data_IF_622764994786
#
_entry.id   IF_622764994786
#
_cell.length_a   1.000
_cell.length_b   1.000
_cell.length_c   1.000
_cell.angle_alpha   90.00
_cell.angle_beta   90.00
_cell.angle_gamma   90.00
#
_symmetry.space_group_name_H-M   'P 1'
#
loop_
_entity.id
_entity.type
_entity.pdbx_description
1 polymer ?
#
# COMPACT_ATOMS: atom_id res chain seq x y z
N UNK A 1 2.45 7.93 20.78
CA UNK A 1 2.70 6.76 21.30
C UNK A 1 2.10 6.07 21.40
N UNK A 2 0.98 5.54 21.37
CA UNK A 2 0.03 4.03 21.19
C UNK A 2 0.53 2.88 19.71
N UNK A 3 0.45 3.56 18.83
CA UNK A 3 1.06 2.80 17.49
C UNK A 3 2.13 2.39 17.37
N UNK A 4 2.73 3.42 18.01
CA UNK A 4 5.09 2.40 18.42
C UNK A 4 4.60 1.74 19.22
N UNK A 5 4.07 1.74 20.87
CA UNK A 5 3.78 0.97 21.48
C UNK A 5 3.10 -0.17 20.77
N UNK A 6 1.85 -0.67 19.94
CA UNK A 6 1.60 -2.12 19.53
C UNK A 6 2.59 -2.33 18.48
N UNK A 7 3.09 -1.73 18.07
CA UNK A 7 3.75 -2.25 16.49
C UNK A 7 5.27 -2.85 17.37
N UNK A 8 5.83 -2.31 18.84
CA UNK A 8 6.67 -2.97 19.56
C UNK A 8 6.21 -4.58 19.92
N UNK A 9 4.78 -4.89 20.10
CA UNK A 9 4.09 -5.77 20.74
C UNK A 9 3.81 -6.66 19.40
N UNK A 10 4.21 -6.67 18.61
CA UNK A 10 3.89 -7.17 16.98
C UNK A 10 2.87 -6.77 16.28
N UNK A 11 2.27 -5.49 16.29
CA UNK A 11 1.12 -5.33 15.53
C UNK A 11 0.77 -4.82 14.26
N UNK A 12 1.08 -5.57 12.88
CA UNK A 12 1.45 -5.08 11.76
C UNK A 12 0.83 -3.92 11.17
N UNK A 13 1.27 -3.02 10.32
CA UNK A 13 1.03 -1.51 10.10
C UNK A 13 1.03 -1.79 8.36
N UNK A 14 -0.05 -1.54 7.73
CA UNK A 14 0.17 -0.96 6.12
C UNK A 14 -0.57 0.83 6.33
N UNK A 15 0.29 0.93 5.39
CA UNK A 15 0.34 2.59 5.24
C UNK A 15 0.35 2.53 3.79
N UNK A 16 -1.02 3.24 3.34
CA UNK A 16 -1.28 3.29 1.72
C UNK A 16 -1.36 5.11 1.36
N UNK A 17 -0.23 5.48 0.49
CA UNK A 17 0.07 6.55 0.44
C UNK A 17 -0.11 7.24 1.15
N UNK A 18 -0.49 8.19 1.80
CA UNK A 18 -0.22 9.34 2.56
C UNK A 18 0.27 8.26 4.10
N UNK A 19 -0.24 7.06 4.67
CA UNK A 19 0.36 6.35 5.22
C UNK A 19 1.49 5.59 5.05
N UNK A 20 2.36 5.16 3.68
CA UNK A 20 3.54 5.33 3.46
C UNK A 20 4.52 6.16 3.98
N UNK A 21 4.01 7.40 3.78
CA UNK A 21 5.03 8.71 4.36
C UNK A 21 5.35 8.54 5.35
N UNK A 22 4.12 8.42 6.38
CA UNK A 22 4.24 8.16 8.05
C UNK A 22 5.30 7.31 8.27
N UNK A 23 5.23 6.32 7.99
CA UNK A 23 5.67 4.97 8.08
C UNK A 23 7.23 4.73 7.84
N UNK A 24 7.27 5.78 6.86
CA UNK A 24 9.26 5.78 5.97
C UNK A 24 9.79 6.30 7.11
N UNK A 25 10.84 6.33 6.87
CA UNK A 25 12.37 6.44 7.49
C UNK A 25 13.12 7.52 7.26
N UNK A 26 13.24 7.70 5.47
CA UNK A 26 13.81 8.89 5.16
C UNK A 26 12.70 9.82 3.94
N UNK A 27 11.72 11.13 4.54
CA UNK A 27 11.23 12.23 3.99
C UNK A 27 11.97 12.75 2.88
N UNK A 28 11.76 12.67 1.95
CA UNK A 28 12.77 14.00 1.32
C UNK A 28 12.01 15.32 1.90
N UNK A 29 12.88 16.34 2.08
CA UNK A 29 12.86 18.11 2.32
C UNK A 29 12.09 17.55 3.66
N UNK A 30 12.10 17.02 4.30
CA UNK A 30 10.38 17.25 5.20
C UNK A 30 11.59 15.94 6.66
N UNK A 31 10.89 15.73 7.91
CA UNK A 31 10.98 15.23 9.05
C UNK A 31 10.62 14.12 9.30
N UNK A 32 11.01 12.39 9.12
CA UNK A 32 10.18 11.72 9.15
C UNK A 32 9.11 11.88 10.71
N UNK A 33 8.34 10.51 10.47
CA UNK A 33 7.56 10.78 11.53
C UNK A 33 7.19 9.37 12.53
N UNK A 34 7.11 8.36 11.94
CA UNK A 34 7.69 7.21 12.87
C UNK A 34 8.88 6.35 12.27
N UNK A 35 9.32 6.42 11.15
CA UNK A 35 10.46 5.56 10.62
C UNK A 35 10.50 4.27 11.40
N UNK A 36 9.11 3.51 10.41
CA UNK A 36 9.05 1.99 11.14
C UNK A 36 9.73 1.33 9.80
N UNK A 37 9.79 1.71 8.75
CA UNK A 37 10.35 1.16 7.86
C UNK A 37 11.26 1.53 6.49
N UNK A 38 12.65 1.03 6.33
CA UNK A 38 14.16 1.89 5.75
C UNK A 38 13.70 1.65 4.17
N UNK A 39 12.82 3.09 3.86
CA UNK A 39 12.64 3.75 2.39
C UNK A 39 12.65 5.12 3.18
N UNK A 40 13.43 5.53 1.24
CA UNK A 40 13.37 7.05 1.38
C UNK A 40 12.09 7.44 0.56
N UNK A 41 11.32 8.22 0.54
CA UNK A 41 10.10 8.64 0.04
C UNK A 41 10.23 10.07 -0.13
N UNK A 42 9.48 10.71 -1.69
CA UNK A 42 9.51 11.74 -1.89
C UNK A 42 7.56 12.27 -2.12
N UNK A 43 7.32 13.12 -1.34
CA UNK A 43 5.98 13.31 -1.40
C UNK A 43 6.01 14.01 -2.86
N UNK A 44 4.53 14.08 -3.34
CA UNK A 44 4.36 14.79 -4.93
C UNK A 44 5.37 14.85 -5.98
N UNK A 45 5.85 13.91 -6.07
CA UNK A 45 7.09 13.73 -7.24
C UNK A 45 6.30 13.59 -8.66
N UNK A 46 4.98 13.95 -8.86
CA UNK A 46 4.86 13.71 -9.75
C UNK A 46 3.81 15.56 -9.61
N UNK A 47 4.72 16.77 -11.16
CA UNK A 47 4.65 18.05 -10.41
C UNK A 47 2.58 18.36 -11.16
N UNK A 48 2.51 19.09 -9.79
CA UNK A 48 1.09 19.79 -10.40
C UNK A 48 -0.28 19.21 -10.41
N UNK A 49 -0.41 18.40 -9.45
CA UNK A 49 -2.03 18.07 -9.32
C UNK A 49 -2.31 16.81 -9.91
N UNK A 50 -2.08 16.30 -11.18
CA UNK A 50 -2.43 15.98 -12.02
C UNK A 50 -2.23 14.57 -12.71
N UNK A 51 -1.79 13.48 -12.76
CA UNK A 51 -1.03 12.44 -13.05
C UNK A 51 -2.04 11.47 -11.82
N UNK A 52 -3.17 11.96 -11.20
CA UNK A 52 -3.48 10.51 -10.99
C UNK A 52 -4.08 9.55 -11.68
N UNK A 53 -3.71 8.48 -12.11
CA UNK A 53 -3.44 7.63 -12.98
C UNK A 53 -3.81 6.09 -12.23
N UNK A 54 -4.44 5.15 -13.25
CA UNK A 54 -4.68 3.85 -13.00
C UNK A 54 -3.39 2.84 -13.82
N UNK A 55 -2.94 2.15 -13.21
CA UNK A 55 -2.39 0.67 -13.85
C UNK A 55 -2.91 -0.70 -13.68
N UNK A 56 -2.20 -1.95 -14.06
CA UNK A 56 -2.65 -3.21 -13.86
C UNK A 56 -0.69 -3.42 -13.67
N UNK A 57 -1.17 -4.58 -12.64
CA UNK A 57 0.24 -5.43 -12.28
C UNK A 57 -0.12 -6.65 -11.72
N UNK A 58 1.03 -7.43 -12.03
CA UNK A 58 1.17 -8.89 -11.70
C UNK A 58 1.92 -8.92 -10.56
N UNK A 59 1.97 -8.96 -9.63
CA UNK A 59 2.82 -9.38 -8.64
C UNK A 59 2.87 -10.47 -7.99
N UNK A 60 3.49 -11.25 -8.14
CA UNK A 60 3.60 -12.42 -7.90
C UNK A 60 3.25 -13.33 -6.36
N UNK A 61 3.74 -12.47 -5.81
CA UNK A 61 3.82 -12.38 -4.11
C UNK A 61 2.87 -11.93 -3.35
N UNK A 62 1.88 -11.70 -4.13
CA UNK A 62 0.60 -10.52 -3.26
C UNK A 62 -0.45 -11.41 -4.07
N UNK A 63 -0.39 -12.14 -5.45
CA UNK A 63 -1.41 -12.62 -6.44
C UNK A 63 -0.95 -13.13 -7.54
N UNK A 64 -1.37 -14.26 -8.05
CA UNK A 64 -1.12 -14.94 -9.01
C UNK A 64 -1.79 -14.48 -10.53
N UNK A 65 -3.06 -13.77 -10.06
CA UNK A 65 -3.28 -12.86 -11.53
C UNK A 65 -2.88 -10.78 -11.40
N UNK A 66 -3.10 -10.82 -12.74
CA UNK A 66 -2.82 -9.47 -12.87
C UNK A 66 -3.83 -8.42 -11.66
N UNK A 67 -3.61 -7.48 -11.41
CA UNK A 67 -4.40 -6.26 -10.32
C UNK A 67 -4.87 -4.99 -10.48
N UNK A 68 -5.43 -4.28 -10.42
CA UNK A 68 -5.70 -2.78 -11.05
C UNK A 68 -5.19 -2.26 -9.96
N UNK A 69 -4.40 -1.24 -9.84
CA UNK A 69 -3.62 0.01 -9.13
C UNK A 69 -4.50 1.35 -9.54
N UNK A 70 -4.69 1.97 -8.25
CA UNK A 70 -5.04 3.17 -8.27
C UNK A 70 -4.04 4.30 -7.75
N UNK A 71 -3.55 5.29 -8.36
CA UNK A 71 -2.74 6.05 -7.68
C UNK A 71 -3.43 7.41 -8.13
N UNK A 72 -3.40 8.49 -6.75
CA UNK A 72 -4.02 9.43 -6.51
C UNK A 72 -3.09 10.63 -5.86
N UNK A 73 -2.25 11.28 -6.68
CA UNK A 73 -1.23 12.23 -6.13
C UNK A 73 -0.39 11.26 -5.43
N UNK A 74 0.11 10.24 -6.33
CA UNK A 74 1.05 9.24 -5.19
C UNK A 74 2.25 9.70 -4.82
N UNK A 75 3.15 9.65 -3.96
CA UNK A 75 4.57 10.02 -3.75
C UNK A 75 5.66 8.54 -4.17
N UNK A 76 6.88 8.76 -4.18
CA UNK A 76 7.13 8.24 -4.95
C UNK A 76 8.50 7.39 -3.76
N UNK A 77 8.56 6.50 -3.82
CA UNK A 77 9.29 5.48 -3.00
C UNK A 77 11.04 5.61 -4.00
N UNK A 78 11.76 6.51 -3.34
CA UNK A 78 13.35 6.54 -4.05
C UNK A 78 14.36 5.44 -3.75
N UNK A 79 14.23 5.33 -2.59
CA UNK A 79 15.23 3.96 -2.08
C UNK A 79 14.34 3.20 -1.33
N UNK A 80 15.10 1.57 -1.18
CA UNK A 80 14.96 1.26 0.14
C UNK A 80 16.11 0.35 0.71
N UNK A 81 16.08 0.23 1.99
CA UNK A 81 17.48 -0.16 2.51
C UNK A 81 17.13 -1.69 2.93
N UNK A 82 18.33 -1.94 4.10
CA UNK A 82 18.42 -3.51 3.87
C UNK A 82 17.20 -3.75 5.02
N UNK A 83 16.59 -5.25 4.11
CA UNK A 83 15.68 -5.85 5.16
C UNK A 83 14.23 -5.43 4.43
N UNK A 84 14.39 -4.35 3.93
CA UNK A 84 13.18 -3.98 2.87
C UNK A 84 12.74 -5.17 1.64
N UNK A 85 11.60 -5.74 1.60
CA UNK A 85 10.98 -6.11 0.72
C UNK A 85 10.56 -5.50 -1.00
N UNK A 86 11.07 -5.22 -2.26
CA UNK A 86 10.33 -4.77 -3.33
C UNK A 86 9.64 -5.58 -3.55
N UNK A 87 8.10 -4.99 -3.88
CA UNK A 87 7.37 -5.80 -4.06
C UNK A 87 6.83 -5.75 -5.79
N UNK A 88 6.94 -4.18 -5.44
CA UNK A 88 6.39 -4.15 -7.10
C UNK A 88 7.33 -2.16 -7.48
N UNK A 89 8.03 -2.27 -8.26
CA UNK A 89 8.87 -0.73 -9.04
C UNK A 89 7.52 -0.86 -10.33
N UNK A 90 7.45 0.29 -10.53
CA UNK A 90 6.40 1.56 -11.60
C UNK A 90 7.59 2.52 -11.94
N UNK A 91 7.49 2.53 -13.12
CA UNK A 91 8.45 3.72 -13.78
C UNK A 91 9.41 4.85 -12.82
N UNK A 92 10.11 3.66 -12.84
CA UNK A 92 11.94 3.96 -12.05
C UNK A 92 11.88 4.22 -10.28
N UNK A 93 10.71 4.13 -9.92
CA UNK A 93 10.22 4.07 -8.19
C UNK A 93 9.75 2.85 -7.83
N UNK A 94 9.96 2.95 -6.60
CA UNK A 94 9.03 1.49 -5.71
C UNK A 94 7.68 1.68 -5.74
N UNK A 95 6.96 1.15 -6.05
CA UNK A 95 5.10 1.33 -5.53
C UNK A 95 4.60 1.06 -4.60
N UNK A 96 5.15 -0.10 -4.45
CA UNK A 96 4.73 -1.35 -3.22
C UNK A 96 5.91 -2.15 -2.57
N UNK A 97 6.39 -2.04 -1.05
CA UNK A 97 7.35 -2.62 -0.23
C UNK A 97 6.96 -2.86 1.16
N UNK A 98 7.92 -3.63 1.10
CA UNK A 98 7.59 -4.54 2.80
C UNK A 98 8.62 -4.62 3.69
N UNK A 99 8.49 -4.43 4.90
CA UNK A 99 9.65 -5.10 6.04
C UNK A 99 8.69 -6.51 7.04
N UNK A 100 9.26 -6.91 7.60
CA UNK A 100 8.61 -8.01 8.33
C UNK A 100 7.55 -7.40 9.39
N UNK A 101 7.45 -5.75 9.45
CA UNK A 101 6.16 -5.26 10.49
C UNK A 101 5.21 -4.84 9.35
N UNK A 102 6.39 -4.29 8.62
CA UNK A 102 5.53 -3.08 7.84
C UNK A 102 5.19 -3.38 5.91
N UNK A 103 4.03 -2.96 5.69
CA UNK A 103 3.94 -3.22 4.04
C UNK A 103 3.72 -1.47 3.87
N UNK A 104 3.82 -1.18 2.57
CA UNK A 104 3.45 0.07 2.18
C UNK A 104 3.07 -0.24 0.59
N UNK A 105 2.10 0.93 0.35
CA UNK A 105 1.95 0.89 -0.82
C UNK A 105 1.71 2.34 -0.92
N UNK A 106 2.26 2.85 -2.50
CA UNK A 106 1.89 4.11 -3.09
C UNK A 106 0.30 4.88 -3.63
N UNK A 107 -0.36 3.26 -3.94
CA UNK A 107 -1.16 3.67 -4.46
C UNK A 107 -2.25 3.60 -3.42
N UNK A 108 -3.77 3.19 -3.89
CA UNK A 108 -4.72 3.04 -2.98
C UNK A 108 -5.58 1.65 -3.49
N UNK A 109 -4.96 0.57 -2.87
CA UNK A 109 -5.90 -0.54 -3.36
C UNK A 109 -7.47 -0.87 -2.69
N UNK A 110 -7.83 0.09 -1.74
CA UNK A 110 -8.96 0.49 -1.27
C UNK A 110 -9.74 1.01 -2.12
N UNK A 111 -9.92 1.36 -3.12
CA UNK A 111 -10.28 2.33 -4.44
C UNK A 111 -9.86 1.34 -5.56
N UNK A 112 -9.83 -0.12 -5.51
CA UNK A 112 -10.11 -1.20 -7.09
C UNK A 112 -11.38 -2.09 -5.74
N UNK A 113 -11.27 -2.55 -7.11
CA UNK A 113 -12.29 -4.08 -6.64
C UNK A 113 -11.36 -5.47 -6.24
N UNK A 114 -10.22 -5.36 -6.27
CA UNK A 114 -9.26 -6.25 -5.84
C UNK A 114 -8.76 -6.57 -4.59
N UNK A 115 -9.34 -7.64 -3.92
CA UNK A 115 -9.16 -7.76 -2.06
C UNK A 115 -7.95 -8.33 -2.24
N UNK A 116 -6.78 -8.18 -3.32
CA UNK A 116 -5.77 -9.22 -3.36
C UNK A 116 -4.30 -8.61 -2.11
N UNK A 117 -4.07 -7.21 -2.34
CA UNK A 117 -3.44 -6.86 -0.88
C UNK A 117 -4.14 -6.97 -0.12
N UNK A 118 -5.26 -6.38 0.48
CA UNK A 118 -5.77 -6.96 2.07
C UNK A 118 -5.78 -8.29 2.38
N UNK A 119 -5.78 -9.61 0.91
CA UNK A 119 -5.71 -10.82 1.55
C UNK A 119 -4.09 -10.75 2.16
N UNK A 120 -3.71 -9.97 1.67
CA UNK A 120 -1.50 -10.29 1.58
C UNK A 120 -1.48 -9.65 3.05
N UNK A 121 -2.00 -8.67 3.19
CA UNK A 121 -2.20 -8.25 4.23
C UNK A 121 -2.84 -9.18 5.89
N UNK A 122 -3.86 -9.05 5.33
CA UNK A 122 -4.67 -10.31 6.29
C UNK A 122 -3.60 -11.65 6.59
N UNK A 123 -2.77 -12.09 5.79
CA UNK A 123 -1.81 -13.58 5.94
C UNK A 123 -0.41 -12.71 6.33
N UNK A 124 -0.28 -11.78 6.44
CA UNK A 124 0.95 -10.90 7.01
C UNK A 124 0.91 -10.66 8.53
N UNK A 125 -0.58 -10.66 9.02
CA UNK A 125 -0.91 -10.43 10.29
C UNK A 125 -0.92 -11.53 11.19
N UNK A 126 -0.80 -12.78 10.30
CA UNK A 126 -1.41 -14.10 10.53
C UNK A 126 -2.69 -14.78 10.66
N UNK A 127 -3.58 -14.09 9.66
CA UNK A 127 -4.81 -14.57 9.68
C UNK A 127 -4.88 -15.48 8.37
N UNK A 128 -5.89 -16.07 8.23
CA UNK A 128 -5.96 -17.23 7.58
C UNK A 128 -7.54 -16.81 6.81
N UNK A 129 -7.33 -15.66 5.66
CA UNK A 129 -8.83 -15.53 4.78
C UNK A 129 -9.47 -16.74 4.44
N UNK A 130 -10.76 -16.85 4.60
CA UNK A 130 -11.76 -17.79 4.24
C UNK A 130 -12.01 -17.86 2.70
N UNK A 131 -11.10 -19.08 2.02
CA UNK A 131 -11.46 -18.90 0.57
C UNK A 131 -13.00 -19.22 0.30
N UNK A 132 -14.45 -18.60 0.08
CA UNK A 132 -15.39 -19.15 0.05
C UNK A 132 -14.83 -18.69 -1.51
N UNK A 133 -15.95 -19.86 -2.78
CA UNK A 133 -15.69 -20.02 -3.57
C UNK A 133 -15.65 -19.36 -4.99
N UNK A 134 -15.69 -17.97 -4.43
CA UNK A 134 -15.14 -16.77 -5.59
C UNK A 134 -13.88 -16.74 -5.96
N UNK A 135 -13.61 -17.64 -6.36
CA UNK A 135 -12.12 -17.58 -7.37
C UNK A 135 -11.36 -16.50 -7.87
N UNK A 136 -12.12 -15.65 -8.14
CA UNK A 136 -12.05 -13.91 -8.14
C UNK A 136 -11.36 -12.77 -7.31
N UNK A 137 -10.34 -13.00 -7.49
CA UNK A 137 -9.87 -11.38 -6.31
C UNK A 137 -10.44 -10.14 -6.50
N UNK A 138 -11.45 -9.98 -7.83
CA UNK A 138 -12.26 -9.23 -8.32
C UNK A 138 -13.54 -9.19 -7.33
N UNK A 139 -13.83 -7.98 -6.93
CA UNK A 139 -15.27 -7.77 -6.53
C UNK A 139 -16.30 -7.26 -7.33
N UNK A 140 -17.23 -8.40 -8.28
CA UNK A 140 -17.88 -8.15 -9.26
C UNK A 140 -18.69 -6.96 -9.18
N UNK A 141 -19.50 -6.85 -7.97
CA UNK A 141 -20.54 -5.95 -7.26
C UNK A 141 -19.91 -4.36 -6.84
N UNK A 142 -18.33 -4.24 -6.81
CA UNK A 142 -17.71 -3.02 -6.64
C UNK A 142 -18.08 -2.02 -7.83
N UNK A 143 -18.52 -0.98 -7.25
CA UNK A 143 -18.44 0.27 -8.42
C UNK A 143 -17.10 1.65 -7.89
N UNK A 144 -16.65 3.01 -8.80
CA UNK A 144 -16.24 3.59 -8.39
C UNK A 144 -16.81 4.82 -6.97
N UNK A 145 -18.23 4.27 -7.03
CA UNK A 145 -18.58 5.20 -5.47
C UNK A 145 -18.93 4.30 -4.32
N UNK A 146 -18.42 2.95 -4.16
CA UNK A 146 -18.87 1.70 -3.23
C UNK A 146 -17.87 2.27 -1.87
N UNK A 147 -17.11 2.77 -2.24
CA UNK A 147 -16.39 3.93 -1.26
C UNK A 147 -16.65 4.65 -0.52
N UNK A 148 -18.16 5.25 -1.10
CA UNK A 148 -19.33 6.62 -0.89
C UNK A 148 -20.42 6.11 -0.20
N UNK A 149 -20.58 4.32 -0.46
CA UNK A 149 -22.20 3.80 0.05
C UNK A 149 -22.36 3.89 1.58
N UNK A 150 -21.00 4.18 2.46
CA UNK A 150 -21.01 4.08 3.90
C UNK A 150 -21.14 6.12 4.24
N UNK A 151 -20.92 6.85 3.64
CA UNK A 151 -20.78 8.11 3.72
C UNK A 151 -21.87 8.53 3.98
N UNK A 152 -22.78 8.42 4.95
CA UNK A 152 -23.91 9.17 5.27
C UNK A 152 -23.40 10.57 5.59
N UNK A 153 -23.72 11.71 4.53
CA UNK A 153 -23.66 13.15 5.35
C UNK A 153 -24.73 13.73 5.97
#
# INVERSE_FOLDING_TARGET
DRILHEFQRGLKLWGTCAGAILLADTVVGEPSFFSLIDIEILRNAFGSQLDSFVAEALIPRVAPDPMPLTFIRAPKITGAGRGVDVLLRLDGYIAAAESPGVLVTVFHPELTPSLAFHRYFALKCGLTPSMHEETTLINSTWDSRSWTRYTRL
#
